data_IF_673553620633
#
_entry.id   IF_673553620633
#
_cell.length_a   1.000
_cell.length_b   1.000
_cell.length_c   1.000
_cell.angle_alpha   90.00
_cell.angle_beta   90.00
_cell.angle_gamma   90.00
#
_symmetry.space_group_name_H-M   'P 1'
#
loop_
_entity.id
_entity.type
_entity.pdbx_description
1 polymer ?
#
# COMPACT_ATOMS: atom_id res chain seq x y z
N UNK A 1 -15.56 -20.17 -5.26
CA UNK A 1 -14.41 -19.77 -4.27
C UNK A 1 -13.24 -19.87 -5.08
N UNK A 2 -12.79 -19.12 -5.21
CA UNK A 2 -11.76 -19.25 -5.69
C UNK A 2 -10.01 -19.01 -5.03
N UNK A 3 -9.19 -19.60 -5.04
CA UNK A 3 -7.86 -19.84 -4.12
C UNK A 3 -6.60 -19.43 -4.76
N UNK A 4 -5.80 -18.39 -4.35
CA UNK A 4 -4.73 -18.04 -4.37
C UNK A 4 -3.48 -18.32 -4.10
N UNK A 5 -2.64 -19.23 -5.20
CA UNK A 5 -1.50 -19.41 -4.62
C UNK A 5 -0.65 -18.19 -4.12
N UNK A 6 0.36 -18.40 -2.95
CA UNK A 6 1.09 -17.24 -2.38
C UNK A 6 2.83 -18.12 -2.32
N UNK A 7 3.68 -17.46 -2.86
CA UNK A 7 5.05 -17.92 -2.54
C UNK A 7 5.02 -16.73 -1.29
N UNK A 8 5.98 -17.49 0.05
CA UNK A 8 6.75 -16.46 0.74
C UNK A 8 8.00 -17.36 1.15
N UNK A 9 9.36 -16.91 1.21
CA UNK A 9 10.02 -17.93 1.34
C UNK A 9 10.27 -19.32 1.27
N UNK A 10 10.50 -19.42 0.03
CA UNK A 10 10.64 -20.54 -0.68
C UNK A 10 8.78 -21.78 0.10
N UNK A 11 8.09 -21.07 0.66
CA UNK A 11 7.26 -22.18 1.46
C UNK A 11 5.60 -21.26 0.32
N UNK A 12 4.91 -22.22 -0.41
CA UNK A 12 3.35 -21.45 -1.15
C UNK A 12 2.74 -21.92 0.20
N UNK A 13 1.72 -20.59 0.30
CA UNK A 13 0.50 -20.99 0.93
C UNK A 13 -0.66 -20.66 -0.09
N UNK A 14 -2.23 -21.11 0.12
CA UNK A 14 -3.17 -20.93 -0.57
C UNK A 14 -4.11 -20.27 0.13
N UNK A 15 -4.52 -19.24 -0.16
CA UNK A 15 -5.35 -18.50 0.34
C UNK A 15 -7.09 -18.15 -0.57
N UNK A 16 -7.71 -18.71 0.49
CA UNK A 16 -9.31 -18.37 -0.22
C UNK A 16 -9.60 -16.77 -0.55
N UNK A 17 -10.11 -16.54 -1.52
CA UNK A 17 -10.84 -15.05 -1.83
C UNK A 17 -12.17 -15.35 -2.73
N UNK A 18 -13.00 -14.25 -2.25
CA UNK A 18 -14.43 -14.02 -3.31
C UNK A 18 -13.86 -13.73 -4.66
N UNK A 19 -15.11 -13.70 -5.82
CA UNK A 19 -14.78 -13.56 -6.54
C UNK A 19 -14.58 -11.82 -6.76
N UNK A 20 -13.05 -11.68 -7.56
CA UNK A 20 -13.19 -10.37 -7.95
C UNK A 20 -11.99 -9.74 -7.00
N UNK A 21 -11.80 -10.27 -6.09
CA UNK A 21 -10.84 -10.00 -4.82
C UNK A 21 -9.26 -11.04 -5.49
N UNK A 22 -8.89 -11.42 -6.34
CA UNK A 22 -8.05 -11.87 -6.50
C UNK A 22 -6.53 -11.45 -6.98
N UNK A 23 -6.67 -10.16 -7.61
CA UNK A 23 -5.97 -9.44 -8.17
C UNK A 23 -5.15 -8.23 -6.87
N UNK A 24 -6.27 -8.06 -6.02
CA UNK A 24 -5.77 -7.11 -5.03
C UNK A 24 -4.61 -8.49 -4.16
N UNK A 25 -5.77 -9.37 -4.07
CA UNK A 25 -4.88 -10.26 -2.75
C UNK A 25 -3.43 -10.58 -3.62
N UNK A 26 -3.05 -10.89 -4.78
CA UNK A 26 -2.02 -10.97 -5.26
C UNK A 26 -0.99 -9.60 -5.23
N UNK A 27 -1.55 -8.87 -4.98
CA UNK A 27 -0.56 -7.47 -5.06
C UNK A 27 -0.45 -7.42 -3.60
N UNK A 28 -1.39 -7.52 -2.47
CA UNK A 28 -0.83 -7.49 -1.80
C UNK A 28 0.27 -8.35 -1.02
N UNK A 29 0.48 -9.90 -1.18
CA UNK A 29 1.06 -10.67 -1.28
C UNK A 29 2.19 -10.32 -1.61
N UNK A 30 2.41 -9.82 -3.00
CA UNK A 30 3.35 -9.35 -3.57
C UNK A 30 3.96 -8.48 -2.30
N UNK A 31 3.44 -7.51 -1.73
CA UNK A 31 4.03 -6.06 -0.89
C UNK A 31 4.47 -6.88 0.46
N UNK A 32 3.80 -8.29 0.59
CA UNK A 32 4.09 -8.74 1.88
C UNK A 32 5.45 -9.65 1.61
N UNK A 33 5.50 -10.38 0.94
CA UNK A 33 6.74 -10.89 0.24
C UNK A 33 7.86 -10.00 -0.14
N UNK A 34 7.89 -8.95 -0.95
CA UNK A 34 9.13 -7.85 -1.06
C UNK A 34 9.68 -7.56 0.73
N UNK A 35 8.64 -7.66 1.72
CA UNK A 35 9.43 -7.46 3.06
C UNK A 35 10.08 -8.70 3.56
N UNK A 36 9.37 -9.41 3.71
CA UNK A 36 9.94 -10.69 3.76
C UNK A 36 11.35 -11.18 3.47
N UNK A 37 10.98 -10.75 1.88
CA UNK A 37 12.56 -11.08 1.14
C UNK A 37 13.67 -9.80 1.88
N UNK A 38 13.06 -8.61 2.03
CA UNK A 38 14.31 -7.64 2.72
C UNK A 38 15.01 -8.19 3.54
N UNK A 39 14.00 -8.61 5.14
CA UNK A 39 14.47 -8.99 6.00
C UNK A 39 15.55 -10.40 5.73
N UNK A 40 14.59 -11.15 5.10
CA UNK A 40 15.89 -12.37 5.04
C UNK A 40 17.32 -12.16 4.17
N UNK A 41 17.07 -10.70 3.84
CA UNK A 41 18.79 -10.08 3.18
C UNK A 41 19.62 -9.87 4.77
N UNK A 42 19.07 -9.02 5.05
CA UNK A 42 19.10 -8.32 6.36
C UNK A 42 19.94 -8.87 7.34
N UNK A 43 19.03 -10.09 7.92
CA UNK A 43 18.93 -11.08 9.02
C UNK A 43 19.64 -11.92 8.73
N UNK A 44 19.68 -12.55 7.41
CA UNK A 44 20.28 -13.84 7.12
C UNK A 44 18.88 -14.93 7.19
N UNK A 45 19.41 -16.22 7.03
CA UNK A 45 18.27 -16.96 7.09
C UNK A 45 17.67 -17.83 8.44
N UNK A 46 16.75 -16.65 9.20
CA UNK A 46 16.42 -16.74 9.97
C UNK A 46 15.33 -17.83 10.05
N UNK A 47 14.35 -18.71 10.83
CA UNK A 47 13.24 -19.83 10.83
C UNK A 47 12.27 -18.72 10.19
N UNK A 48 11.25 -19.32 9.40
CA UNK A 48 10.38 -18.78 8.54
C UNK A 48 9.36 -17.85 9.58
N UNK A 49 9.14 -18.32 10.55
CA UNK A 49 8.27 -17.73 11.78
C UNK A 49 8.82 -16.34 12.12
N UNK A 50 9.89 -16.79 12.08
CA UNK A 50 10.42 -15.47 13.26
C UNK A 50 10.56 -14.06 11.73
N UNK A 51 10.68 -14.59 10.64
CA UNK A 51 10.76 -13.89 9.47
C UNK A 51 9.61 -13.40 9.07
N UNK A 52 8.16 -14.13 9.31
CA UNK A 52 7.23 -13.85 9.02
C UNK A 52 6.37 -12.55 9.87
N UNK A 53 6.78 -12.66 11.99
CA UNK A 53 6.72 -12.03 12.88
C UNK A 53 7.51 -10.88 12.57
N UNK A 54 8.56 -10.58 11.94
CA UNK A 54 9.09 -9.56 11.83
C UNK A 54 8.51 -8.57 11.20
N UNK A 55 8.32 -9.22 9.64
CA UNK A 55 7.21 -8.44 8.48
C UNK A 55 5.95 -7.96 9.06
N UNK A 56 5.54 -9.00 9.71
CA UNK A 56 3.93 -8.56 10.69
C UNK A 56 3.60 -7.69 11.33
N UNK A 57 4.75 -7.22 12.46
CA UNK A 57 5.41 -6.00 12.99
C UNK A 57 5.62 -4.77 12.37
N UNK A 58 6.39 -4.68 11.58
CA UNK A 58 6.86 -3.50 10.67
C UNK A 58 5.88 -2.88 9.37
N UNK A 59 4.90 -4.12 8.96
CA UNK A 59 3.86 -3.93 8.44
C UNK A 59 2.61 -2.95 9.14
N UNK A 60 2.40 -3.20 10.24
CA UNK A 60 1.25 -2.99 11.70
C UNK A 60 1.98 -1.46 11.69
N UNK A 61 3.24 -1.02 12.06
CA UNK A 61 3.91 0.17 12.45
C UNK A 61 3.54 0.97 11.44
N UNK A 62 3.93 0.44 9.86
CA UNK A 62 3.51 1.73 8.73
C UNK A 62 2.42 1.70 8.82
N UNK A 63 1.13 1.03 8.92
CA UNK A 63 0.23 1.00 8.94
C UNK A 63 -0.68 2.11 10.49
N UNK A 64 0.39 2.38 11.13
CA UNK A 64 -0.03 2.99 12.70
C UNK A 64 0.35 4.41 12.60
N UNK A 65 1.43 4.41 11.65
CA UNK A 65 1.77 5.54 10.88
C UNK A 65 0.80 6.35 10.05
N UNK A 66 0.57 5.88 9.38
CA UNK A 66 -0.27 6.09 8.37
C UNK A 66 -1.65 6.51 8.63
N UNK A 67 -2.21 5.83 10.02
CA UNK A 67 -3.71 6.28 10.62
C UNK A 67 -3.22 7.44 11.40
N UNK A 68 -2.32 8.05 12.37
CA UNK A 68 -1.68 8.38 13.00
C UNK A 68 -2.03 10.32 12.03
N UNK A 69 -1.28 9.57 11.16
CA UNK A 69 -0.75 10.57 10.02
C UNK A 69 -2.65 11.01 8.92
N UNK A 70 -3.33 10.50 9.02
CA UNK A 70 -4.73 10.36 7.89
C UNK A 70 -5.71 11.29 9.38
N UNK A 71 -5.68 10.32 10.27
CA UNK A 71 -6.55 11.38 11.66
C UNK A 71 -6.00 12.45 11.81
N UNK A 72 -4.46 12.90 11.95
CA UNK A 72 -4.33 14.55 12.13
C UNK A 72 -4.37 15.19 10.99
N UNK A 73 -4.82 15.05 9.40
CA UNK A 73 -4.83 15.56 8.97
C UNK A 73 -6.18 15.84 8.51
N UNK A 74 -7.22 14.95 8.73
CA UNK A 74 -8.72 15.13 9.20
C UNK A 74 -9.07 16.17 9.72
N UNK A 75 -8.04 16.02 11.24
CA UNK A 75 -8.44 17.04 11.85
C UNK A 75 -7.74 18.49 11.98
N UNK A 76 -7.43 18.25 10.91
CA UNK A 76 -6.57 19.76 10.51
C UNK A 76 -7.33 20.95 9.35
N UNK A 77 -8.16 19.66 8.34
CA UNK A 77 -9.28 20.01 7.67
C UNK A 77 -10.40 20.42 8.23
N UNK A 78 -10.82 19.58 9.00
CA UNK A 78 -12.09 20.11 10.46
C UNK A 78 -12.27 21.10 10.67
N UNK A 79 -10.95 21.67 11.10
CA UNK A 79 -10.30 22.95 12.09
C UNK A 79 -10.45 24.16 10.71
N UNK A 80 -9.99 23.64 9.43
CA UNK A 80 -10.05 24.74 8.77
C UNK A 80 -11.17 25.04 7.71
N UNK A 81 -12.28 24.13 7.58
CA UNK A 81 -13.46 24.04 7.88
C UNK A 81 -14.27 25.21 8.67
N UNK A 82 -13.63 24.39 9.83
CA UNK A 82 -14.55 25.80 11.41
C UNK A 82 -14.17 26.93 11.20
N UNK A 83 -13.20 27.12 10.90
CA UNK A 83 -12.58 28.92 11.01
C UNK A 83 -13.19 29.54 9.82
N UNK A 84 -13.39 28.92 8.70
CA UNK A 84 -14.18 29.34 7.34
C UNK A 84 -15.63 29.24 7.78
N UNK A 85 -16.21 28.77 8.17
CA UNK A 85 -17.50 29.33 8.55
C UNK A 85 -17.89 30.08 10.17
N UNK A 86 -16.56 30.64 11.06
CA UNK A 86 -16.83 31.17 11.78
C UNK A 86 -16.30 32.72 11.22
N UNK A 87 -16.02 32.98 10.11
CA UNK A 87 -15.74 34.25 9.40
C UNK A 87 -16.34 34.71 9.15
N UNK A 88 -17.65 33.53 8.06
CA UNK A 88 -19.45 33.86 7.46
C UNK A 88 -20.29 33.96 8.70
N UNK A 89 -20.10 33.52 9.75
CA UNK A 89 -20.91 34.43 10.94
C UNK A 89 -20.29 35.73 11.53
N UNK A 90 -19.27 36.28 11.24
CA UNK A 90 -18.63 37.72 12.02
C UNK A 90 -18.82 38.54 10.45
N UNK A 91 -19.76 38.41 9.16
CA UNK A 91 -20.31 39.85 8.70
C UNK A 91 -21.20 40.44 9.48
N UNK A 92 -20.90 41.70 10.15
CA UNK A 92 -22.25 42.38 11.10
C UNK A 92 -23.40 42.05 10.45
N UNK A 93 -23.82 41.67 11.23
CA UNK A 93 -25.11 41.92 11.45
C UNK A 93 -26.02 43.25 10.95
N UNK A 94 -25.91 43.91 10.19
CA UNK A 94 -26.64 45.00 9.99
C UNK A 94 -28.17 45.15 10.74
N UNK A 95 -28.09 46.28 11.46
CA UNK A 95 -29.36 46.45 12.82
C UNK A 95 -30.25 47.41 11.77
N UNK A 96 -31.81 46.00 11.24
CA UNK A 96 -32.93 46.58 11.35
C UNK A 96 -33.06 48.13 10.48
N UNK A 97 -33.68 47.74 9.29
CA UNK A 97 -34.00 48.83 8.83
C UNK A 97 -35.96 48.98 9.56
N UNK A 98 -35.85 50.24 10.30
CA UNK A 98 -37.28 50.36 10.83
C UNK A 98 -38.72 50.69 9.55
N UNK A 99 -39.21 49.86 10.29
CA UNK A 99 -40.68 49.85 9.77
C UNK A 99 -41.27 51.02 9.61
N UNK A 100 -42.52 51.48 8.31
CA UNK A 100 -43.32 52.46 8.45
C UNK A 100 -42.79 53.80 8.04
N UNK A 101 -43.28 53.93 6.74
CA UNK A 101 -44.64 55.21 6.85
C UNK A 101 -45.32 54.55 5.66
N UNK A 102 -46.69 54.72 5.50
CA UNK A 102 -48.03 54.18 4.52
C UNK A 102 -48.41 54.82 3.14
N UNK A 103 -48.19 54.46 2.29
CA UNK A 103 -49.87 55.19 1.46
C UNK A 103 -49.93 54.24 0.38
N UNK A 104 -50.79 53.71 0.59
CA UNK A 104 -52.16 53.38 -0.33
C UNK A 104 -52.11 53.62 -1.92
N UNK A 105 -51.68 52.54 -2.84
CA UNK A 105 -53.32 52.72 -4.15
C UNK A 105 -53.20 51.31 -4.62
N UNK A 106 -54.78 51.06 -4.36
CA UNK A 106 -55.83 50.00 -4.79
C UNK A 106 -55.15 48.56 -5.83
N UNK A 107 -56.29 47.96 -5.55
CA UNK A 107 -56.22 46.93 -6.26
C UNK A 107 -56.63 46.24 -7.94
N UNK A 108 -55.58 45.54 -8.19
CA UNK A 108 -55.93 45.30 -9.62
C UNK A 108 -55.68 43.68 -10.08
N UNK A 109 -56.47 43.27 -10.44
CA UNK A 109 -56.61 42.19 -10.49
C UNK A 109 -55.97 40.98 -11.50
N UNK A 110 -55.81 39.82 -11.40
CA UNK A 110 -55.78 39.08 -12.53
C UNK A 110 -54.32 38.29 -13.17
N UNK A 111 -54.46 36.84 -13.53
CA UNK A 111 -53.62 36.02 -14.18
C UNK A 111 -52.69 35.50 -14.35
N UNK A 112 -52.75 34.14 -14.21
CA UNK A 112 -52.02 32.93 -15.26
C UNK A 112 -50.51 32.57 -14.51
N UNK A 113 -50.22 31.44 -14.24
CA UNK A 113 -49.22 30.67 -13.86
C UNK A 113 -48.86 29.98 -15.24
N UNK A 114 -47.91 29.29 -15.80
CA UNK A 114 -47.56 28.37 -14.79
C UNK A 114 -45.60 28.08 -14.78
N UNK A 115 -45.82 27.17 -13.38
CA UNK A 115 -44.64 26.49 -13.27
C UNK A 115 -43.94 25.63 -14.59
N UNK A 116 -42.00 26.02 -14.91
CA UNK A 116 -41.90 24.74 -14.90
C UNK A 116 -40.61 25.27 -15.98
N UNK A 117 -39.76 26.26 -15.22
CA UNK A 117 -38.46 25.82 -16.30
C UNK A 117 -37.13 26.56 -15.37
N UNK A 118 -37.13 26.03 -14.28
CA UNK A 118 -35.21 26.19 -13.62
C UNK A 118 -35.29 24.72 -13.04
N UNK A 119 -35.28 24.14 -13.50
CA UNK A 119 -34.54 22.42 -13.33
C UNK A 119 -34.11 21.99 -14.38
N UNK A 120 -32.42 22.91 -14.73
CA UNK A 120 -31.45 22.02 -15.20
C UNK A 120 -30.16 22.69 -14.99
N UNK A 121 -29.24 22.66 -14.04
CA UNK A 121 -28.07 22.67 -14.06
C UNK A 121 -27.40 21.95 -12.91
N UNK A 122 -27.31 20.59 -12.68
CA UNK A 122 -26.81 19.76 -11.56
C UNK A 122 -25.68 18.71 -12.40
N UNK A 123 -24.80 19.10 -13.02
CA UNK A 123 -24.12 17.56 -13.35
C UNK A 123 -22.72 18.72 -14.46
N UNK A 124 -21.69 18.81 -13.26
CA UNK A 124 -20.36 18.29 -13.79
C UNK A 124 -18.90 19.28 -12.49
N UNK A 125 -18.46 18.81 -11.71
CA UNK A 125 -17.53 18.95 -10.95
C UNK A 125 -16.43 19.17 -12.13
N UNK A 126 -15.52 20.17 -11.94
CA UNK A 126 -14.54 20.38 -12.73
C UNK A 126 -12.98 19.77 -12.00
N UNK A 127 -12.61 19.50 -13.96
CA UNK A 127 -11.21 18.44 -12.86
C UNK A 127 -10.08 19.38 -12.43
N UNK A 128 -9.66 18.63 -11.26
CA UNK A 128 -8.24 18.75 -10.98
C UNK A 128 -6.91 19.43 -11.90
N UNK A 129 -6.18 19.67 -11.36
CA UNK A 129 -5.16 20.14 -12.58
C UNK A 129 -3.98 18.52 -12.20
N UNK A 130 -3.61 18.61 -13.56
CA UNK A 130 -2.65 17.55 -13.47
C UNK A 130 -0.81 18.31 -12.94
N UNK A 131 -0.14 17.56 -12.44
CA UNK A 131 1.04 18.16 -11.85
C UNK A 131 1.95 17.20 -13.10
N UNK A 132 2.67 18.56 -13.90
CA UNK A 132 3.64 17.51 -15.13
C UNK A 132 4.71 17.07 -14.12
N UNK A 133 4.68 16.45 -14.15
CA UNK A 133 6.04 15.67 -13.85
C UNK A 133 7.59 15.55 -14.73
N UNK A 134 7.97 17.03 -15.00
CA UNK A 134 8.84 17.70 -15.45
C UNK A 134 10.26 17.00 -15.07
N UNK A 135 10.77 15.71 -15.85
CA UNK A 135 11.94 15.11 -15.52
C UNK A 135 12.95 15.69 -16.48
N UNK A 136 13.62 16.55 -16.24
CA UNK A 136 14.36 17.32 -16.85
C UNK A 136 16.16 17.59 -16.24
N UNK A 137 16.94 16.72 -16.15
CA UNK A 137 17.76 16.23 -15.52
C UNK A 137 18.91 15.39 -16.13
N UNK A 138 19.11 15.92 -16.73
CA UNK A 138 20.52 15.12 -17.84
C UNK A 138 21.71 15.60 -16.94
N UNK A 139 22.16 14.26 -16.13
CA UNK A 139 23.74 14.28 -15.74
C UNK A 139 24.39 13.77 -16.57
N UNK A 140 25.30 14.20 -17.57
CA UNK A 140 26.43 14.03 -18.20
C UNK A 140 27.53 12.65 -17.94
N UNK A 141 27.52 11.96 -18.73
CA UNK A 141 28.51 10.73 -18.50
C UNK A 141 30.08 11.82 -19.07
N UNK A 142 31.12 12.06 -17.80
CA UNK A 142 32.60 12.41 -18.11
C UNK A 142 33.06 11.95 -17.00
N UNK A 143 34.29 10.92 -17.42
CA UNK A 143 34.78 10.63 -18.22
C UNK A 143 36.43 10.69 -17.61
N UNK A 144 37.01 9.75 -16.90
CA UNK A 144 38.91 9.79 -16.94
C UNK A 144 39.08 8.67 -15.65
N UNK A 145 39.86 8.38 -15.20
CA UNK A 145 41.09 7.64 -16.05
C UNK A 145 41.86 6.46 -15.78
N UNK A 146 42.29 6.09 -17.22
CA UNK A 146 43.29 4.88 -17.00
C UNK A 146 44.59 5.00 -16.31
N UNK A 147 45.00 3.34 -15.79
CA UNK A 147 45.99 3.21 -15.62
C UNK A 147 46.26 1.46 -16.12
N UNK A 148 46.35 0.66 -16.54
CA UNK A 148 47.97 0.04 -16.94
C UNK A 148 48.53 0.24 -15.44
N UNK A 149 49.64 -1.24 -15.04
CA UNK A 149 50.31 -2.57 -16.45
C UNK A 149 51.41 -3.06 -15.06
N UNK A 150 51.50 -4.08 -15.73
CA UNK A 150 52.13 -5.40 -15.00
C UNK A 150 51.83 -6.38 -14.61
N UNK A 151 51.68 -7.69 -15.49
CA UNK A 151 53.23 -8.54 -15.21
C UNK A 151 52.95 -9.50 -14.26
N UNK A 152 52.34 -10.86 -14.99
CA UNK A 152 54.00 -11.84 -14.57
C UNK A 152 52.67 -12.95 -14.40
N UNK A 153 53.32 -13.91 -15.76
CA UNK A 153 53.29 -15.64 -16.19
C UNK A 153 54.70 -16.09 -15.93
N UNK A 154 55.01 -17.26 -15.62
CA UNK A 154 54.32 -18.20 -15.97
C UNK A 154 54.70 -19.57 -14.92
N UNK A 155 54.23 -20.74 -15.05
CA UNK A 155 54.57 -22.14 -14.68
C UNK A 155 55.00 -22.57 -12.68
N UNK A 156 54.07 -23.73 -13.00
CA UNK A 156 54.80 -24.94 -12.60
C UNK A 156 53.84 -26.28 -12.28
N UNK A 157 53.88 -26.86 -13.26
CA UNK A 157 53.51 -28.27 -12.75
C UNK A 157 53.32 -29.26 -11.74
N UNK A 158 52.33 -30.03 -11.27
CA UNK A 158 52.52 -30.89 -9.93
C UNK A 158 51.46 -31.77 -10.29
N UNK A 159 51.86 -33.41 -10.84
CA UNK A 159 50.76 -34.39 -10.48
C UNK A 159 50.46 -35.06 -8.94
N UNK A 160 49.47 -35.50 -9.18
CA UNK A 160 49.64 -36.24 -8.00
C UNK A 160 47.75 -36.89 -7.97
N UNK A 161 47.38 -37.64 -8.42
CA UNK A 161 46.89 -38.87 -8.29
C UNK A 161 46.50 -39.08 -7.05
N UNK A 162 45.10 -40.50 -7.17
CA UNK A 162 44.89 -41.24 -6.30
C UNK A 162 44.09 -40.66 -5.14
N UNK A 163 42.64 -41.38 -5.99
CA UNK A 163 41.90 -42.39 -5.25
C UNK A 163 40.94 -42.19 -3.92
N UNK A 164 39.46 -42.30 -4.16
CA UNK A 164 38.65 -42.85 -2.98
C UNK A 164 37.54 -42.31 -3.58
N UNK A 165 37.34 -44.28 -3.77
CA UNK A 165 36.04 -44.33 -4.54
C UNK A 165 35.40 -45.37 -2.83
N UNK A 166 34.62 -44.67 -2.49
CA UNK A 166 33.35 -45.75 -1.63
C UNK A 166 32.30 -45.47 -1.62
N UNK A 167 31.54 -46.55 -2.30
CA UNK A 167 30.23 -46.68 -2.73
C UNK A 167 29.38 -46.95 -1.38
N UNK A 168 28.71 -46.10 -0.92
CA UNK A 168 27.06 -46.63 -0.48
C UNK A 168 26.95 -47.47 0.73
N UNK A 169 25.63 -47.79 1.39
CA UNK A 169 24.40 -47.71 0.29
C UNK A 169 23.28 -46.68 1.56
N UNK A 170 22.26 -46.44 0.80
CA UNK A 170 20.70 -45.66 0.75
C UNK A 170 20.24 -46.93 2.41
N UNK A 171 19.65 -45.95 3.22
CA UNK A 171 18.89 -46.81 3.94
C UNK A 171 17.12 -46.10 3.93
N UNK A 172 16.23 -47.15 3.62
CA UNK A 172 14.93 -47.20 3.42
C UNK A 172 14.02 -46.74 4.62
N UNK A 173 13.29 -46.12 4.55
CA UNK A 173 11.78 -45.91 5.09
C UNK A 173 11.14 -47.46 5.69
N UNK A 174 11.16 -47.02 7.30
CA UNK A 174 10.41 -47.87 8.05
C UNK A 174 9.43 -46.85 9.17
N UNK A 175 7.70 -46.76 8.09
CA UNK A 175 6.56 -46.25 9.37
C UNK A 175 5.74 -47.02 9.23
N UNK A 176 5.28 -48.78 9.51
CA UNK A 176 3.78 -48.21 10.61
C UNK A 176 3.96 -49.68 11.48
N UNK A 177 3.52 -48.92 13.02
CA UNK A 177 2.94 -49.68 13.89
C UNK A 177 2.31 -49.14 15.29
N UNK A 178 1.29 -48.92 15.08
CA UNK A 178 0.07 -49.55 15.84
C UNK A 178 0.56 -50.31 17.10
N UNK A 179 0.02 -49.47 18.24
CA UNK A 179 0.29 -50.06 19.80
C UNK A 179 0.22 -48.62 20.40
N UNK A 180 -1.42 -48.82 21.18
CA UNK A 180 -1.98 -50.06 21.85
C UNK A 180 -3.29 -49.37 22.84
N UNK A 181 -4.06 -49.86 22.73
CA UNK A 181 -5.37 -50.06 23.29
C UNK A 181 -4.85 -50.80 24.89
N UNK A 182 -4.89 -50.01 25.70
CA UNK A 182 -5.26 -49.72 27.47
C UNK A 182 -6.26 -49.38 28.22
N UNK A 183 -7.14 -48.95 28.01
CA UNK A 183 -7.62 -49.56 29.22
C UNK A 183 -7.28 -49.37 30.54
N UNK A 184 -7.44 -48.39 31.63
CA UNK A 184 -7.74 -48.11 32.99
C UNK A 184 -8.46 -47.16 33.33
N UNK A 185 -9.07 -47.66 34.23
CA UNK A 185 -10.01 -46.91 35.60
C UNK A 185 -10.87 -46.32 35.43
#
# INVERSE_FOLDING_TARGET
MAQVPITLNNRTYRLACNDGEEKRLAALAQDVKSRVEKLAREFGQPADERLLLMAAVLLADELWDLREAYDAMLAAAADVLREAAQDQVSAPAQPSVPPSKAQSRAPGQASNLPQSQIHQMAASPPPLPQANSGSDGKIDRTGDGRGKQGSDSPQQMGAGTSGAGIAGPATPVADPLARGKSSAA
#
